data_IF_813964840688
#
_entry.id   IF_813964840688
#
_cell.length_a   1.000
_cell.length_b   1.000
_cell.length_c   1.000
_cell.angle_alpha   90.00
_cell.angle_beta   90.00
_cell.angle_gamma   90.00
#
_symmetry.space_group_name_H-M   'P 1'
#
loop_
_entity.id
_entity.type
_entity.pdbx_description
1 polymer ?
#
# COMPACT_ATOMS: atom_id res chain seq x y z
N UNK A 1 3.35 -23.66 12.83
CA UNK A 1 5.22 -22.78 13.40
C UNK A 1 5.99 -22.20 11.94
N UNK A 2 5.42 -22.40 10.80
CA UNK A 2 6.28 -21.19 9.64
C UNK A 2 5.62 -19.77 10.16
N UNK A 3 4.51 -19.65 9.81
CA UNK A 3 4.22 -18.58 9.88
C UNK A 3 4.24 -17.04 11.32
N UNK A 4 4.08 -18.57 12.60
CA UNK A 4 4.30 -17.43 13.48
C UNK A 4 5.63 -16.89 14.29
N UNK A 5 6.71 -17.66 13.28
CA UNK A 5 8.10 -17.36 13.63
C UNK A 5 8.51 -15.54 12.92
N UNK A 6 8.09 -15.25 11.90
CA UNK A 6 8.15 -13.78 11.47
C UNK A 6 6.95 -12.79 11.62
N UNK A 7 6.24 -13.80 12.25
CA UNK A 7 4.39 -12.59 12.34
C UNK A 7 5.06 -11.42 13.48
N UNK A 8 5.87 -11.28 14.04
CA UNK A 8 5.83 -10.26 14.86
C UNK A 8 7.48 -9.83 14.55
N UNK A 9 8.66 -10.43 13.54
CA UNK A 9 9.80 -9.69 13.74
C UNK A 9 9.78 -8.41 13.12
N UNK A 10 9.01 -8.06 11.94
CA UNK A 10 8.54 -6.80 11.21
C UNK A 10 6.94 -6.61 11.05
N UNK A 11 6.71 -5.62 9.92
CA UNK A 11 5.74 -4.97 9.72
C UNK A 11 5.58 -5.78 8.36
N UNK A 12 6.47 -6.11 7.72
CA UNK A 12 6.00 -6.76 6.42
C UNK A 12 6.29 -8.22 6.33
N UNK A 13 6.71 -9.05 7.56
CA UNK A 13 6.21 -10.43 7.90
C UNK A 13 5.08 -10.45 8.78
N UNK A 14 4.12 -9.10 9.16
CA UNK A 14 3.03 -8.90 9.76
C UNK A 14 2.04 -9.10 8.75
N UNK A 15 1.97 -8.19 7.46
CA UNK A 15 1.17 -7.92 7.00
C UNK A 15 1.15 -9.26 5.92
N UNK A 16 2.03 -10.04 5.56
CA UNK A 16 2.14 -11.47 5.08
C UNK A 16 1.60 -12.58 5.82
N UNK A 17 1.60 -12.69 6.71
CA UNK A 17 1.10 -13.49 7.65
C UNK A 17 -0.29 -13.96 6.79
N UNK A 18 -0.66 -15.34 6.81
CA UNK A 18 -1.93 -16.01 5.59
C UNK A 18 -2.73 -15.13 5.81
N UNK A 19 -3.37 -14.89 7.55
CA UNK A 19 -4.52 -14.48 7.62
C UNK A 19 -5.06 -13.17 7.19
N UNK A 20 -3.73 -12.07 7.55
CA UNK A 20 -3.56 -10.65 6.86
C UNK A 20 -3.61 -10.90 5.74
N UNK A 21 -2.58 -11.13 4.69
CA UNK A 21 -2.79 -11.69 3.72
C UNK A 21 -3.96 -11.61 2.61
N UNK A 22 -4.85 -12.55 3.54
CA UNK A 22 -6.18 -13.02 2.83
C UNK A 22 -6.90 -11.96 3.11
N UNK A 23 -7.28 -10.73 4.24
CA UNK A 23 -7.94 -9.14 4.05
C UNK A 23 -7.40 -8.63 2.74
N UNK A 24 -5.97 -8.60 3.09
CA UNK A 24 -5.20 -7.64 1.96
C UNK A 24 -5.77 -8.29 0.10
N UNK A 25 -6.04 -9.83 -0.25
CA UNK A 25 -6.54 -10.57 -1.05
C UNK A 25 -7.98 -9.94 -1.59
N UNK A 26 -8.32 -9.92 -0.32
CA UNK A 26 -10.25 -9.69 -0.39
C UNK A 26 -10.57 -8.23 -0.42
N UNK A 27 -9.78 -7.46 0.13
CA UNK A 27 -9.67 -5.50 -0.78
C UNK A 27 -9.26 -5.31 -1.91
N UNK A 28 -7.95 -6.12 -2.96
CA UNK A 28 -8.10 -6.75 -3.90
C UNK A 28 -9.78 -6.91 -4.56
N UNK A 29 -9.64 -8.04 -4.77
CA UNK A 29 -11.07 -8.72 -5.35
C UNK A 29 -12.12 -7.63 -5.15
N UNK A 30 -11.95 -6.90 -4.22
CA UNK A 30 -13.87 -6.04 -4.10
C UNK A 30 -13.95 -4.95 -5.68
N UNK A 31 -12.70 -4.63 -5.94
CA UNK A 31 -12.57 -3.30 -7.09
C UNK A 31 -11.60 -4.21 -8.27
N UNK A 32 -11.81 -5.64 -8.57
CA UNK A 32 -10.68 -6.65 -9.15
C UNK A 32 -10.63 -6.09 -10.84
N UNK A 33 -11.62 -5.30 -11.28
CA UNK A 33 -11.72 -4.80 -12.67
C UNK A 33 -11.17 -3.60 -12.93
N UNK A 34 -10.40 -2.83 -11.49
CA UNK A 34 -10.12 -1.47 -11.36
C UNK A 34 -8.56 -1.50 -11.11
N UNK A 35 -7.43 -2.13 -11.91
CA UNK A 35 -5.91 -2.18 -11.49
C UNK A 35 -5.54 -0.73 -10.55
N UNK A 36 -5.91 0.07 -10.98
CA UNK A 36 -5.99 1.41 -9.88
C UNK A 36 -6.67 1.27 -8.75
N UNK A 37 -7.32 1.13 -8.43
CA UNK A 37 -8.48 1.12 -6.79
C UNK A 37 -8.13 -0.43 -6.66
N UNK A 38 -7.76 -1.28 -6.88
CA UNK A 38 -7.46 -2.63 -6.51
C UNK A 38 -6.29 -2.13 -5.68
N UNK A 39 -5.21 -1.33 -6.28
CA UNK A 39 -4.16 -1.19 -5.41
C UNK A 39 -4.07 -0.71 -4.51
N UNK A 40 -4.79 0.73 -4.38
CA UNK A 40 -5.00 1.57 -3.09
C UNK A 40 -5.41 0.90 -2.32
N UNK A 41 -7.03 0.28 -2.92
CA UNK A 41 -7.49 -0.51 -1.71
C UNK A 41 -6.43 -1.48 -0.67
N UNK A 42 -6.23 -2.05 -1.72
CA UNK A 42 -4.78 -3.09 -1.10
C UNK A 42 -3.94 -2.05 -0.09
N UNK A 43 -3.48 -1.14 -0.50
CA UNK A 43 -2.47 -0.34 0.25
C UNK A 43 -2.94 0.73 1.53
N UNK A 44 -4.36 0.55 1.54
CA UNK A 44 -5.18 1.18 2.68
C UNK A 44 -5.44 -0.02 3.42
N UNK A 45 -5.44 -0.94 3.05
CA UNK A 45 -6.20 -2.45 3.93
C UNK A 45 -4.77 -2.74 4.72
N UNK A 46 -3.23 -2.59 3.97
CA UNK A 46 -2.40 -2.98 4.77
C UNK A 46 -1.96 -2.02 6.04
N UNK A 47 -2.30 -0.23 5.58
CA UNK A 47 -2.23 0.39 6.59
C UNK A 47 -3.29 0.24 8.15
N UNK A 48 -4.49 -0.13 7.93
CA UNK A 48 -5.51 -0.59 8.65
C UNK A 48 -4.95 -1.75 9.47
N UNK A 49 -4.28 -2.66 8.93
CA UNK A 49 -3.57 -4.20 9.72
C UNK A 49 -2.42 -3.89 10.63
N UNK A 50 -1.68 -2.65 9.91
CA UNK A 50 -0.46 -2.10 11.28
C UNK A 50 -0.58 -1.33 11.79
N UNK A 51 -1.53 -0.49 11.77
CA UNK A 51 -2.37 0.07 13.08
C UNK A 51 -3.14 -0.38 13.91
N UNK A 52 -4.49 -1.68 13.50
CA UNK A 52 -4.71 -2.57 14.66
C UNK A 52 -3.55 -3.64 15.06
N UNK A 53 -2.72 -3.68 14.85
CA UNK A 53 -1.70 -4.54 15.28
C UNK A 53 -0.72 -3.88 16.40
N UNK A 54 -0.47 -2.21 16.41
CA UNK A 54 -0.36 -0.79 17.19
C UNK A 54 -0.63 -1.05 18.11
N UNK A 55 -1.77 -0.70 17.75
CA UNK A 55 -3.36 -0.68 18.89
C UNK A 55 -3.60 -1.75 19.88
N UNK A 56 -3.05 -3.20 19.52
CA UNK A 56 -3.43 -4.24 19.89
C UNK A 56 -2.52 -4.54 21.13
N UNK A 57 -1.03 -3.73 21.05
CA UNK A 57 0.28 -4.15 21.03
C UNK A 57 0.76 -5.00 20.95
N UNK A 58 0.29 -5.73 19.87
CA UNK A 58 0.64 -6.98 19.19
C UNK A 58 2.40 -6.88 18.46
N UNK A 59 2.37 -5.90 17.82
CA UNK A 59 3.48 -5.61 16.76
C UNK A 59 4.15 -4.76 17.52
N UNK A 60 5.66 -4.86 17.94
CA UNK A 60 6.51 -3.33 18.35
C UNK A 60 6.72 -2.90 16.50
N UNK A 61 6.74 -1.72 16.93
CA UNK A 61 7.31 -0.64 15.67
C UNK A 61 7.99 -0.01 16.35
N UNK A 62 8.78 0.65 16.04
CA UNK A 62 9.98 2.13 16.33
C UNK A 62 8.90 3.24 16.37
N UNK A 63 9.42 4.49 17.34
CA UNK A 63 9.10 5.93 16.77
C UNK A 63 9.06 6.33 15.28
N UNK A 64 9.57 5.73 14.80
CA UNK A 64 10.35 6.52 13.55
C UNK A 64 9.27 5.51 12.02
N UNK A 65 9.40 4.08 12.40
CA UNK A 65 8.10 3.52 11.41
C UNK A 65 6.87 3.74 11.83
N UNK A 66 6.49 4.17 13.16
CA UNK A 66 4.63 4.55 13.15
C UNK A 66 5.06 5.85 12.63
N UNK A 67 5.74 6.62 12.49
CA UNK A 67 5.58 8.21 12.01
C UNK A 67 5.43 7.92 10.41
N UNK A 68 6.60 6.98 9.96
CA UNK A 68 6.49 6.92 8.52
C UNK A 68 5.00 6.17 8.05
N UNK A 69 4.47 5.32 8.91
CA UNK A 69 3.04 4.53 8.89
C UNK A 69 2.41 5.94 8.49
N UNK A 70 2.19 6.85 9.90
CA UNK A 70 0.95 7.64 9.64
C UNK A 70 1.41 8.95 8.37
N UNK A 71 2.61 8.79 8.19
CA UNK A 71 2.36 10.03 6.74
C UNK A 71 2.05 9.08 5.69
N UNK A 72 2.14 8.29 5.54
CA UNK A 72 1.84 7.42 3.93
C UNK A 72 0.28 7.17 4.09
N UNK A 73 -0.23 6.64 5.45
CA UNK A 73 -1.85 6.76 5.54
C UNK A 73 -2.63 8.27 4.91
N UNK A 74 -1.92 9.56 5.51
CA UNK A 74 -2.29 10.81 4.99
C UNK A 74 -2.35 10.55 3.63
N UNK A 75 -0.86 10.17 3.27
CA UNK A 75 -0.75 10.20 1.46
C UNK A 75 -1.51 9.29 0.60
N UNK A 76 -1.66 7.83 1.02
CA UNK A 76 -2.93 7.23 0.78
C UNK A 76 -4.07 7.70 0.62
N UNK A 77 -4.58 8.11 1.79
CA UNK A 77 -5.93 8.60 1.90
C UNK A 77 -5.83 10.19 1.03
N UNK A 78 -5.88 11.10 0.77
CA UNK A 78 -5.09 11.65 0.37
C UNK A 78 -5.23 11.49 -2.12
N UNK A 79 -5.12 10.17 -1.92
CA UNK A 79 -5.30 10.10 -3.37
C UNK A 79 -6.55 10.06 -3.42
N UNK A 80 -6.57 10.61 -5.25
CA UNK A 80 -8.24 10.78 -5.33
C UNK A 80 -8.33 9.53 -5.90
N UNK A 81 -10.32 8.81 -5.69
CA UNK A 81 -10.42 7.61 -6.92
C UNK A 81 -10.86 7.68 -8.12
N UNK A 82 -10.56 9.02 -8.40
CA UNK A 82 -9.96 8.66 -9.76
C UNK A 82 -9.17 8.45 -10.84
N UNK A 83 -9.45 7.27 -11.27
CA UNK A 83 -8.15 6.62 -12.01
C UNK A 83 -7.65 7.25 -12.94
N UNK A 84 -7.93 7.78 -14.00
CA UNK A 84 -7.75 8.99 -15.25
C UNK A 84 -7.08 10.47 -14.58
N UNK A 85 -7.86 10.61 -13.44
CA UNK A 85 -6.74 11.78 -13.25
C UNK A 85 -5.05 11.66 -12.11
N UNK A 86 -5.62 10.32 -11.32
CA UNK A 86 -4.41 9.99 -10.98
C UNK A 86 -3.12 9.45 -11.69
N UNK A 87 -3.58 8.81 -13.05
CA UNK A 87 -2.99 8.39 -13.79
C UNK A 87 -2.13 9.72 -14.75
N UNK A 88 -3.24 10.77 -15.18
CA UNK A 88 -2.88 12.17 -15.74
C UNK A 88 -1.52 12.98 -14.92
N UNK A 89 -2.08 13.22 -13.55
CA UNK A 89 -1.02 13.77 -12.29
C UNK A 89 0.14 13.00 -12.32
N UNK A 90 0.26 11.57 -12.28
CA UNK A 90 1.48 10.92 -11.98
C UNK A 90 2.36 10.31 -13.37
N UNK A 91 1.83 10.97 -14.38
CA UNK A 91 2.42 11.27 -15.57
C UNK A 91 3.00 12.22 -16.04
N UNK A 92 2.23 13.48 -15.38
CA UNK A 92 3.02 15.20 -15.88
C UNK A 92 4.42 14.56 -14.91
N UNK A 93 3.90 14.48 -13.27
CA UNK A 93 4.65 14.26 -12.08
C UNK A 93 6.42 13.77 -12.57
N UNK A 94 6.28 12.24 -13.06
CA UNK A 94 7.28 11.59 -13.29
C UNK A 94 7.74 12.44 -14.60
N UNK A 95 7.32 12.42 -15.21
CA UNK A 95 7.79 12.68 -16.88
C UNK A 95 8.96 14.16 -16.64
N UNK A 96 8.52 14.81 -15.38
CA UNK A 96 9.31 16.28 -14.91
C UNK A 96 10.53 15.65 -13.84
N UNK A 97 10.27 15.01 -12.90
CA UNK A 97 10.74 14.13 -12.39
C UNK A 97 12.12 13.41 -12.46
N UNK A 98 11.80 12.23 -13.32
CA UNK A 98 12.17 11.05 -13.97
C UNK A 98 12.92 11.06 -15.51
N UNK A 99 13.78 11.62 -15.89
CA UNK A 99 14.42 12.25 -17.06
C UNK A 99 14.56 11.06 -17.81
N UNK A 100 14.39 9.55 -17.50
CA UNK A 100 14.88 8.35 -18.10
C UNK A 100 13.24 8.22 -18.10
N UNK A 101 12.26 8.50 -17.54
CA UNK A 101 11.23 8.16 -18.19
C UNK A 101 10.73 8.34 -19.30
N UNK A 102 10.36 6.92 -19.66
CA UNK A 102 9.78 6.84 -21.26
C UNK A 102 8.15 6.27 -21.55
N UNK A 103 7.47 6.70 -21.10
CA UNK A 103 5.72 6.30 -20.87
C UNK A 103 5.44 5.96 -22.15
N UNK A 104 6.05 6.14 -23.16
CA UNK A 104 5.31 5.79 -25.03
C UNK A 104 5.58 4.44 -25.34
N UNK A 105 7.25 4.21 -24.89
CA UNK A 105 7.99 3.00 -25.32
C UNK A 105 7.70 1.92 -24.12
N UNK A 106 7.70 2.30 -22.86
CA UNK A 106 7.61 1.27 -22.10
C UNK A 106 6.34 0.84 -21.42
N UNK A 107 5.23 1.34 -21.61
CA UNK A 107 3.99 1.48 -21.02
C UNK A 107 2.89 2.00 -21.62
N UNK A 108 2.88 2.18 -23.17
CA UNK A 108 1.82 2.53 -24.21
C UNK A 108 0.88 3.89 -23.87
N UNK A 109 1.30 4.28 -23.15
CA UNK A 109 0.91 5.58 -23.16
C UNK A 109 1.34 6.65 -23.73
#
# INVERSE_FOLDING_TARGET
MMMMSDRYRDPQGYVLAYDNAWKVGQAIAKNGNDLYLRSKAAAVETVKILNAAKAEGKLQMSRFEINALADAEKAINALTDEKDKFMSDMLALYKSEVKVFKPEANYKF
#
